data_IF_509327284946
#
_entry.id   IF_509327284946
#
_cell.length_a   1.000
_cell.length_b   1.000
_cell.length_c   1.000
_cell.angle_alpha   90.00
_cell.angle_beta   90.00
_cell.angle_gamma   90.00
#
_symmetry.space_group_name_H-M   'P 1'
#
loop_
_entity.id
_entity.type
_entity.pdbx_description
1 polymer ?
#
# COMPACT_ATOMS: atom_id res chain seq x y z
N UNK A 1 12.42 24.72 107.16
CA UNK A 1 12.73 26.36 106.42
C UNK A 1 12.35 26.42 105.13
N UNK A 2 12.11 26.95 104.37
CA UNK A 2 10.87 28.20 104.83
C UNK A 2 9.94 28.69 103.52
N UNK A 3 8.42 28.52 103.86
CA UNK A 3 7.58 29.30 103.04
C UNK A 3 7.53 29.72 102.02
N UNK A 4 5.99 28.71 100.91
CA UNK A 4 5.22 29.14 101.37
C UNK A 4 4.92 30.87 100.78
N UNK A 5 3.30 30.83 99.94
CA UNK A 5 2.69 31.98 98.85
C UNK A 5 3.42 32.20 97.80
N UNK A 6 2.27 32.42 97.06
CA UNK A 6 1.11 33.02 97.11
C UNK A 6 0.12 32.09 96.56
N UNK A 7 -1.21 32.30 96.89
CA UNK A 7 -2.34 32.11 96.49
C UNK A 7 -3.40 33.51 97.01
N UNK A 8 -4.35 33.85 95.72
CA UNK A 8 -5.59 34.46 95.49
C UNK A 8 -5.31 35.80 95.29
N UNK A 9 -5.18 36.21 93.71
CA UNK A 9 -5.53 37.50 93.80
C UNK A 9 -6.41 36.71 92.33
N UNK A 10 -7.70 37.34 92.24
CA UNK A 10 -8.91 38.27 92.34
C UNK A 10 -10.11 37.74 92.15
N UNK A 11 -10.41 38.14 93.43
CA UNK A 11 -12.31 37.94 92.77
C UNK A 11 -12.85 39.10 92.69
N UNK A 12 -13.29 39.17 91.53
CA UNK A 12 -13.90 40.73 91.20
C UNK A 12 -15.31 40.07 90.23
N UNK A 13 -16.61 39.84 91.24
CA UNK A 13 -17.70 39.73 90.54
C UNK A 13 -18.47 41.02 90.72
N UNK A 14 -18.64 41.67 89.04
CA UNK A 14 -19.29 42.21 88.27
C UNK A 14 -19.85 42.38 87.11
N UNK A 15 -21.32 41.98 87.46
CA UNK A 15 -22.00 41.87 86.05
C UNK A 15 -22.39 43.04 85.34
N UNK A 16 -22.93 42.99 83.79
CA UNK A 16 -23.81 41.65 83.90
C UNK A 16 -23.58 42.07 81.93
N UNK A 17 -24.16 40.92 80.95
CA UNK A 17 -24.54 41.14 79.81
C UNK A 17 -24.03 42.09 78.94
N UNK A 18 -24.40 41.49 77.16
CA UNK A 18 -24.93 42.01 75.94
C UNK A 18 -25.09 41.00 75.05
N UNK A 19 -26.68 40.77 74.67
CA UNK A 19 -26.69 40.31 73.34
C UNK A 19 -25.61 39.07 72.49
N UNK A 20 -25.69 37.98 73.45
CA UNK A 20 -25.45 36.94 72.33
C UNK A 20 -26.84 36.91 71.24
N UNK A 21 -27.61 37.53 70.50
CA UNK A 21 -28.46 37.55 69.95
C UNK A 21 -28.44 36.22 69.17
N UNK A 22 -29.80 35.68 68.58
CA UNK A 22 -30.20 34.81 67.97
C UNK A 22 -29.48 34.34 67.03
N UNK A 23 -28.39 33.49 66.97
CA UNK A 23 -27.47 33.20 65.41
C UNK A 23 -28.58 32.31 64.54
N UNK A 24 -29.35 32.50 63.80
CA UNK A 24 -30.52 31.68 63.32
C UNK A 24 -29.60 31.00 62.26
N UNK A 25 -29.52 29.91 62.22
CA UNK A 25 -28.80 28.83 61.11
C UNK A 25 -29.46 29.03 60.04
N UNK A 26 -28.94 30.02 58.95
CA UNK A 26 -29.14 30.39 58.00
C UNK A 26 -28.38 29.23 56.95
N UNK A 27 -29.08 27.90 57.56
CA UNK A 27 -28.56 26.78 56.72
C UNK A 27 -29.10 27.72 54.56
N UNK A 28 -28.68 27.30 54.21
CA UNK A 28 -28.69 27.90 52.93
C UNK A 28 -29.32 26.65 52.39
N UNK A 29 -30.38 26.35 51.45
CA UNK A 29 -30.76 25.66 50.87
C UNK A 29 -30.14 25.16 49.64
N UNK A 30 -29.14 24.28 49.87
CA UNK A 30 -27.56 23.76 48.76
C UNK A 30 -27.97 22.03 49.12
N UNK A 31 -29.43 22.27 48.45
CA UNK A 31 -29.56 20.61 47.78
C UNK A 31 -29.97 20.52 46.15
N UNK A 32 -30.78 21.47 45.82
CA UNK A 32 -31.39 21.69 44.90
C UNK A 32 -30.47 21.64 43.42
N UNK A 33 -29.56 22.45 43.52
CA UNK A 33 -28.52 23.49 42.93
C UNK A 33 -27.67 22.11 42.52
N UNK A 34 -26.93 21.19 43.55
CA UNK A 34 -25.98 20.38 43.61
C UNK A 34 -26.34 18.87 42.88
N UNK A 35 -27.25 18.50 42.89
CA UNK A 35 -27.67 17.49 41.87
C UNK A 35 -28.18 17.85 40.85
N UNK A 36 -28.85 19.67 40.21
CA UNK A 36 -28.57 19.62 38.89
C UNK A 36 -27.40 19.58 38.28
N UNK A 37 -26.23 20.33 39.03
CA UNK A 37 -25.22 20.79 38.41
C UNK A 37 -24.39 19.52 38.21
N UNK A 38 -24.33 18.13 39.36
CA UNK A 38 -24.05 16.88 39.12
C UNK A 38 -24.53 16.55 37.77
N UNK A 39 -26.03 16.59 37.68
CA UNK A 39 -26.23 15.94 36.15
C UNK A 39 -25.93 16.78 34.66
N UNK A 40 -25.96 18.09 35.29
CA UNK A 40 -24.98 18.78 33.78
C UNK A 40 -24.10 18.75 33.57
N UNK A 41 -23.21 18.05 34.78
CA UNK A 41 -21.35 17.64 34.16
C UNK A 41 -21.56 16.29 33.81
N UNK A 42 -22.53 15.45 34.45
CA UNK A 42 -22.35 13.86 33.76
C UNK A 42 -23.33 14.22 32.36
N UNK A 43 -23.97 14.85 32.30
CA UNK A 43 -24.17 14.93 30.71
C UNK A 43 -23.33 15.53 29.48
N UNK A 44 -22.75 16.64 30.22
CA UNK A 44 -21.95 16.97 29.67
C UNK A 44 -20.30 16.10 29.49
N UNK A 45 -19.94 15.31 30.51
CA UNK A 45 -18.95 14.70 30.09
C UNK A 45 -19.33 13.00 29.20
N UNK A 46 -20.89 12.21 29.55
CA UNK A 46 -21.35 11.50 28.35
C UNK A 46 -21.41 12.71 26.64
N UNK A 47 -21.51 13.63 26.55
CA UNK A 47 -22.06 14.13 25.07
C UNK A 47 -20.17 14.55 24.58
N UNK A 48 -19.34 14.84 25.31
CA UNK A 48 -17.33 14.83 25.15
C UNK A 48 -17.50 13.35 24.85
N UNK A 49 -17.60 12.60 25.83
CA UNK A 49 -17.07 10.72 24.98
C UNK A 49 -17.81 10.34 23.65
N UNK A 50 -19.09 10.75 23.73
CA UNK A 50 -19.77 10.17 22.20
C UNK A 50 -19.19 11.28 21.29
N UNK A 51 -18.60 12.47 21.11
CA UNK A 51 -17.88 13.03 20.60
C UNK A 51 -16.63 12.56 20.36
N UNK A 52 -15.80 11.67 21.63
CA UNK A 52 -14.44 11.34 20.96
C UNK A 52 -14.80 10.25 20.85
N UNK A 53 -15.52 9.11 20.40
CA UNK A 53 -15.70 7.78 19.88
C UNK A 53 -16.35 8.16 18.89
N UNK A 54 -17.16 9.12 18.15
CA UNK A 54 -17.19 9.53 16.95
C UNK A 54 -15.94 9.86 16.31
N UNK A 55 -15.26 10.75 17.01
CA UNK A 55 -13.84 11.03 16.02
C UNK A 55 -13.25 10.30 16.04
N UNK A 56 -12.93 8.65 16.84
CA UNK A 56 -12.05 7.97 17.18
C UNK A 56 -12.31 7.14 15.69
N UNK A 57 -13.93 6.94 15.90
CA UNK A 57 -14.33 6.29 14.71
C UNK A 57 -14.04 6.74 13.53
N UNK A 58 -14.65 8.10 13.07
CA UNK A 58 -14.19 9.12 11.69
C UNK A 58 -12.62 8.68 11.03
N UNK A 59 -11.39 8.64 12.56
CA UNK A 59 -10.41 8.78 12.02
C UNK A 59 -9.74 7.33 11.88
N UNK A 60 -10.44 6.17 12.43
CA UNK A 60 -10.36 4.80 11.61
C UNK A 60 -10.74 4.30 10.45
N UNK A 61 -12.13 5.28 9.74
CA UNK A 61 -12.77 5.07 8.87
C UNK A 61 -11.62 5.13 7.85
N UNK A 62 -10.62 6.79 8.01
CA UNK A 62 -10.24 7.36 7.10
C UNK A 62 -8.77 6.82 7.06
N UNK A 63 -8.75 6.34 7.92
CA UNK A 63 -7.29 4.93 7.79
C UNK A 63 -7.46 4.37 7.16
N UNK A 64 -8.80 3.40 6.96
CA UNK A 64 -9.30 2.22 6.27
C UNK A 64 -9.34 2.34 4.69
N UNK A 65 -10.05 3.89 4.65
CA UNK A 65 -10.41 4.43 3.03
C UNK A 65 -8.83 4.53 3.00
N UNK A 66 -8.07 5.13 3.27
CA UNK A 66 -6.72 5.60 2.71
C UNK A 66 -5.61 4.50 2.45
N UNK A 67 -5.80 3.33 3.31
CA UNK A 67 -5.09 2.12 2.89
C UNK A 67 -5.96 1.29 2.03
N UNK A 68 -6.61 1.45 1.89
CA UNK A 68 -7.68 0.96 0.20
C UNK A 68 -7.27 1.56 -1.03
N UNK A 69 -6.96 2.85 -1.07
CA UNK A 69 -6.72 3.82 -1.74
C UNK A 69 -5.62 3.59 -2.40
N UNK A 70 -4.22 3.44 -1.18
CA UNK A 70 -3.33 2.96 -1.39
C UNK A 70 -2.79 1.02 -2.46
N UNK A 71 -3.90 0.66 -1.48
CA UNK A 71 -3.41 -1.04 -1.99
C UNK A 71 -4.17 -0.93 -3.61
N UNK A 72 -5.52 0.36 -4.08
CA UNK A 72 -5.78 -0.28 -5.61
C UNK A 72 -4.98 0.54 -6.24
N UNK A 73 -4.18 1.52 -5.42
CA UNK A 73 -3.13 2.36 -6.48
C UNK A 73 -1.67 1.11 -6.98
N UNK A 74 -1.70 0.39 -5.56
CA UNK A 74 -0.33 -0.97 -6.01
C UNK A 74 -0.93 -1.67 -6.96
N UNK A 75 -2.10 -2.33 -6.68
CA UNK A 75 -2.43 -3.16 -7.76
C UNK A 75 -3.13 -2.69 -9.15
N UNK A 76 -2.72 -1.57 -9.32
CA UNK A 76 -2.74 -0.81 -10.57
C UNK A 76 -1.84 -0.51 -11.00
N UNK A 77 -1.00 -0.15 -10.41
CA UNK A 77 0.83 -0.11 -10.90
C UNK A 77 0.93 -1.52 -11.39
N UNK A 78 1.18 -2.70 -10.61
CA UNK A 78 1.90 -4.29 -10.98
C UNK A 78 0.79 -4.66 -12.20
N UNK A 79 -0.36 -4.49 -12.45
CA UNK A 79 -1.20 -4.55 -13.34
C UNK A 79 -0.59 -3.67 -14.52
N UNK A 80 -0.55 -2.20 -14.46
CA UNK A 80 0.31 -2.16 -15.73
C UNK A 80 1.64 -2.39 -16.09
N UNK A 81 2.59 -2.41 -15.25
CA UNK A 81 3.41 -3.17 -15.17
C UNK A 81 3.62 -4.75 -15.54
N UNK A 82 3.08 -5.55 -15.68
CA UNK A 82 2.59 -6.87 -16.04
C UNK A 82 2.14 -6.57 -17.78
N UNK A 83 1.04 -5.92 -17.58
CA UNK A 83 0.80 -5.44 -19.78
C UNK A 83 1.40 -4.92 -20.21
N UNK A 84 2.38 -4.04 -19.60
CA UNK A 84 3.53 -3.19 -20.32
C UNK A 84 4.88 -4.81 -20.36
N UNK A 85 5.17 -5.78 -19.61
CA UNK A 85 5.84 -6.51 -20.04
C UNK A 85 5.54 -7.92 -20.79
N UNK A 86 3.98 -7.87 -21.10
CA UNK A 86 3.51 -8.80 -21.90
C UNK A 86 3.33 -7.84 -23.37
N UNK A 87 3.06 -7.22 -23.58
CA UNK A 87 2.49 -6.37 -24.58
C UNK A 87 3.56 -6.31 -25.37
N UNK A 88 4.98 -5.48 -24.79
CA UNK A 88 5.96 -5.14 -25.47
C UNK A 88 6.83 -6.44 -26.33
N UNK A 89 6.76 -6.48 -27.72
CA UNK A 89 7.58 -7.74 -28.30
C UNK A 89 8.72 -6.78 -28.79
N UNK A 90 10.16 -7.92 -29.29
CA UNK A 90 11.30 -7.70 -29.44
C UNK A 90 11.13 -8.26 -30.89
N UNK A 91 11.92 -7.39 -31.82
CA UNK A 91 11.53 -7.71 -33.49
C UNK A 91 12.90 -8.35 -33.81
N UNK A 92 12.72 -8.81 -35.47
CA UNK A 92 14.17 -9.47 -35.87
C UNK A 92 14.24 -8.81 -37.50
N UNK A 93 15.05 -8.82 -37.75
CA UNK A 93 15.64 -8.44 -39.09
C UNK A 93 15.28 -9.99 -40.21
N UNK A 94 14.99 -10.12 -41.38
CA UNK A 94 14.56 -11.10 -42.14
C UNK A 94 15.64 -12.42 -42.01
N UNK A 95 15.60 -13.58 -42.01
CA UNK A 95 16.53 -14.76 -41.58
C UNK A 95 17.87 -14.84 -40.65
N UNK A 96 17.22 -14.03 -39.83
CA UNK A 96 17.93 -13.72 -38.74
C UNK A 96 17.44 -13.70 -37.23
N UNK A 97 18.11 -14.38 -36.21
CA UNK A 97 17.53 -14.29 -34.87
C UNK A 97 18.99 -13.27 -34.06
N UNK A 98 19.35 -12.30 -34.36
CA UNK A 98 20.28 -11.41 -33.93
C UNK A 98 19.13 -10.30 -33.33
N UNK A 99 19.67 -10.16 -32.11
CA UNK A 99 19.14 -8.58 -31.38
C UNK A 99 19.78 -7.67 -32.01
N UNK A 100 19.28 -6.80 -32.55
CA UNK A 100 19.43 -5.30 -32.56
C UNK A 100 19.20 -5.02 -31.50
N UNK A 101 19.74 -3.31 -31.46
CA UNK A 101 20.02 -2.11 -30.21
C UNK A 101 18.39 -2.23 -29.31
N UNK A 102 17.58 -2.09 -30.13
CA UNK A 102 16.20 -1.55 -30.06
C UNK A 102 15.82 -2.90 -29.10
N UNK A 103 16.15 -4.06 -29.73
CA UNK A 103 15.68 -5.48 -28.58
C UNK A 103 16.10 -5.70 -27.65
N UNK A 104 17.42 -5.36 -27.22
CA UNK A 104 18.33 -5.33 -26.34
C UNK A 104 18.24 -4.32 -25.57
N UNK A 105 17.38 -3.28 -25.68
CA UNK A 105 16.64 -2.31 -25.07
C UNK A 105 15.39 -2.37 -24.56
N UNK A 106 14.74 -3.17 -24.86
CA UNK A 106 13.47 -4.07 -24.23
C UNK A 106 13.40 -5.22 -23.77
N UNK A 107 14.63 -5.97 -24.09
CA UNK A 107 15.00 -6.66 -22.89
C UNK A 107 15.43 -6.53 -21.85
N UNK A 108 16.42 -5.50 -21.43
CA UNK A 108 17.13 -4.03 -20.49
C UNK A 108 15.44 -4.19 -19.48
N UNK A 109 14.91 -3.99 -20.24
CA UNK A 109 13.51 -3.28 -19.37
C UNK A 109 12.94 -4.36 -18.86
N UNK A 110 12.49 -5.51 -19.37
CA UNK A 110 12.77 -6.77 -19.03
C UNK A 110 12.67 -7.19 -17.97
N UNK A 111 14.23 -7.12 -17.99
CA UNK A 111 14.84 -7.42 -16.60
C UNK A 111 15.15 -7.08 -15.72
N UNK A 112 14.56 -5.65 -15.68
CA UNK A 112 14.22 -4.84 -14.04
C UNK A 112 12.97 -5.19 -14.25
N UNK A 113 12.19 -5.38 -14.61
CA UNK A 113 10.40 -6.28 -14.30
C UNK A 113 10.80 -7.13 -13.66
N UNK A 114 11.62 -8.00 -14.09
CA UNK A 114 11.62 -9.69 -13.68
C UNK A 114 13.07 -9.68 -12.33
N UNK A 115 13.61 -8.35 -11.98
CA UNK A 115 14.02 -8.12 -10.69
C UNK A 115 13.28 -7.57 -9.82
N UNK A 116 12.41 -6.98 -9.98
CA UNK A 116 11.72 -6.24 -8.91
C UNK A 116 10.45 -7.57 -8.68
N UNK A 117 10.28 -8.76 -9.28
CA UNK A 117 9.12 -9.72 -9.41
C UNK A 117 9.78 -10.94 -9.72
N UNK A 118 10.57 -11.39 -8.17
CA UNK A 118 11.70 -12.19 -8.62
C UNK A 118 10.88 -13.56 -8.60
N UNK A 119 9.39 -13.58 -8.08
CA UNK A 119 8.75 -15.23 -7.74
C UNK A 119 8.07 -15.68 -9.70
N UNK A 120 7.99 -14.59 -10.86
CA UNK A 120 7.83 -14.66 -11.68
C UNK A 120 8.25 -15.55 -13.14
N UNK A 121 7.31 -16.51 -13.18
CA UNK A 121 8.57 -17.11 -14.41
C UNK A 121 7.44 -16.80 -15.56
N UNK A 122 7.77 -17.20 -17.08
CA UNK A 122 7.35 -16.46 -17.84
C UNK A 122 8.02 -17.64 -19.19
N UNK A 123 7.26 -17.38 -20.75
CA UNK A 123 7.22 -18.41 -21.60
C UNK A 123 7.67 -17.27 -22.58
N UNK A 124 8.71 -17.18 -23.52
CA UNK A 124 9.18 -16.53 -24.61
C UNK A 124 8.78 -17.13 -25.55
N UNK A 125 7.86 -16.76 -26.43
CA UNK A 125 7.36 -17.40 -27.72
C UNK A 125 7.94 -16.76 -29.02
N UNK A 126 8.82 -17.47 -29.93
CA UNK A 126 9.49 -17.07 -30.92
C UNK A 126 8.56 -17.47 -32.45
N UNK A 127 8.45 -16.16 -32.72
CA UNK A 127 7.91 -16.04 -33.92
C UNK A 127 8.09 -15.82 -35.65
N UNK A 128 7.77 -16.37 -36.45
CA UNK A 128 8.27 -15.66 -38.28
C UNK A 128 7.31 -15.25 -39.06
N UNK A 129 7.88 -14.89 -39.97
CA UNK A 129 6.91 -14.33 -41.90
C UNK A 129 6.55 -16.04 -42.37
N UNK A 130 5.43 -15.92 -43.19
CA UNK A 130 4.94 -17.50 -43.64
C UNK A 130 6.25 -17.23 -44.54
N UNK A 131 7.66 -16.83 -44.84
CA UNK A 131 8.63 -17.53 -45.93
C UNK A 131 9.19 -18.50 -45.81
N UNK A 132 9.27 -19.68 -46.42
CA UNK A 132 10.54 -20.52 -45.72
C UNK A 132 9.45 -21.89 -46.08
N UNK A 133 9.92 -23.21 -45.16
CA UNK A 133 9.16 -24.61 -44.55
C UNK A 133 8.48 -24.16 -43.31
N UNK A 134 7.42 -24.66 -43.03
CA UNK A 134 7.31 -24.41 -41.51
C UNK A 134 8.19 -25.01 -40.48
N UNK A 135 8.83 -26.30 -41.15
CA UNK A 135 10.05 -26.63 -39.92
C UNK A 135 11.08 -25.79 -39.96
N UNK A 136 11.54 -24.90 -41.08
CA UNK A 136 12.44 -23.91 -41.16
C UNK A 136 12.13 -22.96 -39.69
N UNK A 137 11.08 -22.28 -39.98
CA UNK A 137 10.34 -21.28 -39.39
C UNK A 137 10.00 -21.50 -38.44
N UNK A 138 9.74 -22.86 -37.71
CA UNK A 138 10.02 -23.10 -35.93
C UNK A 138 11.42 -23.30 -35.33
N UNK A 139 12.30 -23.94 -36.65
CA UNK A 139 13.59 -23.68 -36.04
C UNK A 139 14.02 -22.65 -35.75
N UNK A 140 13.79 -21.41 -37.00
CA UNK A 140 14.21 -19.90 -37.03
C UNK A 140 13.29 -19.52 -35.54
N UNK A 141 12.23 -19.54 -35.09
CA UNK A 141 11.61 -18.98 -34.12
C UNK A 141 11.80 -19.44 -32.41
N UNK A 142 12.66 -20.50 -32.74
CA UNK A 142 13.52 -21.39 -31.53
C UNK A 142 14.72 -20.64 -31.39
N UNK A 143 15.67 -20.74 -32.39
CA UNK A 143 16.92 -19.62 -32.09
C UNK A 143 16.01 -18.26 -31.65
N UNK A 144 15.56 -17.28 -32.29
CA UNK A 144 14.67 -16.34 -31.70
C UNK A 144 14.64 -16.16 -30.37
N UNK A 145 13.45 -17.54 -30.11
CA UNK A 145 13.15 -17.19 -28.27
C UNK A 145 14.68 -17.77 -27.19
N UNK A 146 15.37 -18.48 -27.74
CA UNK A 146 17.00 -18.59 -27.13
C UNK A 146 17.90 -17.68 -27.12
N UNK A 147 18.27 -16.75 -28.19
CA UNK A 147 18.63 -15.41 -28.65
C UNK A 147 17.87 -14.50 -26.99
N UNK A 148 16.79 -14.39 -26.96
CA UNK A 148 16.24 -13.63 -25.83
C UNK A 148 16.87 -14.25 -24.76
N UNK A 149 16.02 -15.65 -23.94
CA UNK A 149 16.66 -15.95 -23.01
C UNK A 149 17.93 -15.94 -22.96
N UNK A 150 18.26 -16.02 -23.78
CA UNK A 150 20.21 -16.36 -23.64
C UNK A 150 20.70 -14.64 -23.14
N UNK A 151 19.97 -13.86 -23.75
CA UNK A 151 20.56 -12.44 -23.19
C UNK A 151 19.81 -11.91 -22.13
N UNK A 152 18.71 -12.26 -21.53
CA UNK A 152 18.06 -12.24 -20.22
C UNK A 152 19.05 -12.88 -18.98
N UNK A 153 19.04 -14.21 -19.48
CA UNK A 153 19.92 -14.91 -18.62
C UNK A 153 21.74 -13.88 -18.33
N UNK A 154 22.07 -13.26 -19.44
CA UNK A 154 23.51 -12.84 -19.01
C UNK A 154 23.25 -11.25 -18.55
N UNK A 155 21.85 -10.70 -18.27
CA UNK A 155 21.33 -9.58 -17.22
C UNK A 155 21.00 -10.33 -16.03
N UNK A 156 21.29 -11.72 -15.67
CA UNK A 156 21.27 -12.20 -14.26
C UNK A 156 19.73 -12.83 -14.01
N UNK A 157 18.54 -12.70 -14.82
CA UNK A 157 17.26 -13.74 -15.07
C UNK A 157 17.58 -15.16 -15.04
N UNK A 158 17.08 -15.94 -13.55
CA UNK A 158 17.83 -16.99 -13.43
C UNK A 158 17.27 -18.17 -14.61
N UNK A 159 17.89 -18.70 -15.55
CA UNK A 159 17.10 -19.60 -16.53
C UNK A 159 15.43 -20.61 -16.17
N UNK A 160 16.05 -20.89 -14.84
CA UNK A 160 14.55 -21.68 -14.42
C UNK A 160 13.42 -21.32 -14.52
N UNK A 161 13.61 -19.94 -15.05
CA UNK A 161 12.49 -18.89 -15.03
C UNK A 161 11.77 -18.51 -16.33
N UNK A 162 12.21 -19.07 -17.31
CA UNK A 162 12.54 -18.26 -18.69
C UNK A 162 12.16 -20.15 -19.82
N UNK A 163 10.62 -20.37 -19.97
CA UNK A 163 10.37 -21.44 -21.08
C UNK A 163 10.76 -20.15 -22.54
N UNK A 164 10.93 -21.70 -23.51
CA UNK A 164 10.78 -21.43 -24.90
C UNK A 164 10.13 -21.44 -25.56
N UNK A 165 9.11 -21.42 -26.37
CA UNK A 165 8.28 -21.95 -27.19
C UNK A 165 8.60 -21.32 -28.69
N UNK A 166 8.53 -22.11 -29.78
CA UNK A 166 8.17 -21.57 -31.23
C UNK A 166 6.98 -22.07 -31.97
N UNK A 167 6.31 -21.09 -32.32
CA UNK A 167 5.39 -21.28 -33.82
C UNK A 167 5.82 -21.02 -34.75
N UNK A 168 7.36 -20.76 -34.80
CA UNK A 168 7.03 -20.49 -36.37
C UNK A 168 6.48 -19.54 -37.05
N UNK A 169 5.91 -19.55 -38.39
CA UNK A 169 4.40 -18.74 -39.09
C UNK A 169 3.43 -18.68 -38.38
N UNK A 170 2.72 -20.08 -37.51
CA UNK A 170 1.60 -20.48 -37.26
C UNK A 170 0.62 -19.35 -36.83
N UNK A 171 1.58 -18.16 -36.58
CA UNK A 171 0.56 -17.11 -35.70
C UNK A 171 1.13 -15.86 -35.93
N UNK A 172 0.78 -15.29 -37.16
CA UNK A 172 0.74 -14.17 -37.44
C UNK A 172 0.56 -13.23 -37.23
N UNK A 173 0.78 -11.65 -36.84
CA UNK A 173 0.13 -10.75 -36.17
C UNK A 173 -0.15 -10.09 -37.73
N UNK A 174 0.13 -10.15 -38.57
CA UNK A 174 -0.62 -9.11 -40.19
C UNK A 174 -0.53 -10.76 -40.85
N UNK A 175 -1.52 -11.66 -41.95
CA UNK A 175 -1.15 -12.10 -41.91
C UNK A 175 -1.66 -11.93 -43.81
N UNK A 176 -1.13 -10.75 -43.99
CA UNK A 176 -0.79 -10.21 -45.13
C UNK A 176 0.62 -10.77 -45.86
N UNK A 177 0.94 -11.00 -47.13
CA UNK A 177 1.90 -11.21 -47.73
C UNK A 177 2.46 -9.85 -48.05
N UNK A 178 3.00 -9.11 -47.12
CA UNK A 178 4.47 -8.01 -47.92
C UNK A 178 5.07 -7.56 -46.86
N UNK A 179 6.36 -6.78 -46.80
CA UNK A 179 7.12 -6.88 -46.17
C UNK A 179 6.80 -5.83 -44.58
N UNK A 180 6.04 -4.93 -44.65
CA UNK A 180 5.43 -4.43 -43.35
C UNK A 180 4.73 -5.14 -42.72
N UNK A 181 4.19 -6.14 -43.30
CA UNK A 181 3.34 -7.58 -41.94
C UNK A 181 4.33 -8.68 -41.94
N UNK A 182 5.27 -8.63 -43.02
CA UNK A 182 6.79 -9.93 -42.56
C UNK A 182 7.61 -9.19 -41.62
N UNK A 183 7.76 -8.37 -41.08
CA UNK A 183 8.53 -7.10 -39.90
C UNK A 183 7.72 -7.35 -38.77
N UNK A 184 6.55 -7.36 -39.05
CA UNK A 184 5.82 -7.61 -37.38
C UNK A 184 5.68 -8.88 -36.52
N UNK A 185 5.40 -9.99 -38.09
CA UNK A 185 5.47 -11.37 -37.69
C UNK A 185 6.86 -11.82 -37.80
N UNK A 186 7.89 -11.27 -37.85
CA UNK A 186 9.23 -11.48 -37.49
C UNK A 186 9.41 -11.07 -35.41
N UNK A 187 8.82 -11.14 -34.79
CA UNK A 187 9.01 -11.09 -33.14
C UNK A 187 9.21 -12.33 -32.36
N UNK A 188 9.42 -11.74 -30.90
CA UNK A 188 9.51 -12.61 -29.61
C UNK A 188 8.13 -11.84 -28.72
N UNK A 189 7.32 -12.90 -28.71
CA UNK A 189 6.45 -12.17 -27.33
C UNK A 189 6.68 -12.86 -26.29
N UNK A 190 6.19 -12.14 -24.86
CA UNK A 190 6.43 -12.82 -23.84
C UNK A 190 5.24 -12.55 -22.59
N UNK A 191 4.95 -14.33 -22.20
CA UNK A 191 4.23 -14.20 -21.19
C UNK A 191 4.70 -14.54 -20.07
N UNK A 192 3.75 -14.02 -19.10
CA UNK A 192 3.45 -14.46 -17.90
C UNK A 192 2.87 -15.37 -17.35
N UNK A 193 3.60 -16.85 -17.07
CA UNK A 193 2.98 -18.21 -16.38
C UNK A 193 1.86 -17.64 -15.34
#
# INVERSE_FOLDING_TARGET
>A
MRQKLWLGVILFLVLPGLLFTVSCARQQVQSDTTGTQQAQEEAAQEERAQDQQDQDEMARQREMEAQQIAEEAAQREAMAARMLFENERIYFEFDSSALLAEAQEVLKRKAEFLRDNPNSRFTIEGHCDERGTEEYNLALGDRRAGSAKAFLVDLGIAPYRITTISYGEERPLDPRSSEEAWAKNRNCQFVLD
#
